data_IF_768101032019
#
_entry.id   IF_768101032019
#
_cell.length_a   1.000
_cell.length_b   1.000
_cell.length_c   1.000
_cell.angle_alpha   90.00
_cell.angle_beta   90.00
_cell.angle_gamma   90.00
#
_symmetry.space_group_name_H-M   'P 1'
#
loop_
_entity.id
_entity.type
_entity.pdbx_description
1 polymer ?
#
# COMPACT_ATOMS: atom_id res chain seq x y z
N UNK A 1 25.39 31.23 39.78
CA UNK A 1 26.21 30.29 38.71
C UNK A 1 26.00 28.81 39.24
N UNK A 2 25.88 27.90 38.47
CA UNK A 2 24.80 27.88 37.60
C UNK A 2 24.15 26.64 37.09
N UNK A 3 23.30 27.11 36.23
CA UNK A 3 22.45 25.69 35.75
C UNK A 3 22.14 24.41 35.78
N UNK A 4 20.21 24.65 35.93
CA UNK A 4 19.52 23.35 36.07
C UNK A 4 19.44 22.88 34.40
N UNK A 5 20.38 21.96 34.09
CA UNK A 5 20.01 21.06 32.65
C UNK A 5 18.85 20.69 32.83
N UNK A 6 17.82 21.21 31.55
CA UNK A 6 16.08 20.39 31.23
C UNK A 6 17.08 19.35 30.65
N UNK A 7 16.60 18.42 30.95
CA UNK A 7 16.57 17.45 30.21
C UNK A 7 15.31 17.07 29.28
N UNK A 8 15.45 17.81 27.67
CA UNK A 8 14.07 17.55 27.10
C UNK A 8 14.11 16.35 26.31
N UNK A 9 13.64 15.38 27.17
CA UNK A 9 13.42 14.10 26.42
C UNK A 9 12.44 13.76 25.80
N UNK A 10 12.40 14.40 24.39
CA UNK A 10 11.06 14.07 24.09
C UNK A 10 11.29 12.32 22.83
N UNK A 11 11.81 11.36 23.18
CA UNK A 11 12.37 10.41 22.48
C UNK A 11 12.28 9.75 22.34
N UNK A 12 10.50 8.87 22.68
CA UNK A 12 10.06 7.86 22.90
C UNK A 12 8.74 7.48 22.28
N UNK A 13 7.80 7.69 21.96
CA UNK A 13 6.60 7.89 21.32
C UNK A 13 6.43 7.73 19.87
N UNK A 14 6.86 7.17 18.61
CA UNK A 14 6.98 6.58 17.20
C UNK A 14 7.00 5.08 17.10
N UNK A 15 7.06 3.76 17.90
CA UNK A 15 7.21 2.68 17.89
C UNK A 15 6.00 1.89 18.09
N UNK A 16 4.74 1.93 18.05
CA UNK A 16 3.88 0.97 18.15
C UNK A 16 2.95 1.31 16.97
N UNK A 17 2.54 1.74 15.72
CA UNK A 17 1.72 1.96 14.62
C UNK A 17 1.86 0.52 13.87
N UNK A 18 0.50 -0.04 14.16
CA UNK A 18 0.50 -1.11 13.43
C UNK A 18 1.24 -0.45 11.52
N UNK A 19 1.35 -1.84 10.50
CA UNK A 19 2.07 -1.82 9.72
C UNK A 19 0.95 -1.35 8.81
N UNK A 20 1.69 -0.27 7.98
CA UNK A 20 0.40 0.35 6.60
C UNK A 20 0.93 1.02 5.28
N UNK A 21 0.91 0.33 4.40
CA UNK A 21 1.76 0.34 3.34
C UNK A 21 1.45 1.87 3.05
N UNK A 22 2.56 2.38 2.34
CA UNK A 22 2.63 3.52 1.98
C UNK A 22 1.24 3.64 0.23
N UNK A 23 0.72 5.05 0.50
CA UNK A 23 -0.26 4.92 -0.92
C UNK A 23 0.40 6.38 -1.27
N UNK A 24 0.14 6.23 -2.62
CA UNK A 24 0.74 7.23 -3.37
C UNK A 24 -0.14 7.76 -4.64
N UNK A 25 -0.31 9.62 -4.91
CA UNK A 25 -1.44 9.67 -5.84
C UNK A 25 -2.48 9.54 -5.21
N UNK A 26 -2.67 9.91 -4.12
CA UNK A 26 -4.35 10.22 -3.03
C UNK A 26 -4.13 11.39 -3.26
N UNK A 27 -4.09 12.39 -3.21
CA UNK A 27 -3.65 14.36 -3.75
C UNK A 27 -3.80 14.20 -5.18
N UNK A 28 -3.86 13.45 -5.88
CA UNK A 28 -4.00 13.28 -7.28
C UNK A 28 -5.38 13.74 -8.03
N UNK A 29 -5.88 14.90 -8.71
CA UNK A 29 -6.90 15.22 -8.93
C UNK A 29 -8.09 14.27 -9.79
N UNK A 30 -7.09 14.02 -10.99
CA UNK A 30 -7.25 12.61 -11.93
C UNK A 30 -7.41 11.37 -11.80
N UNK A 31 -7.44 11.22 -9.96
CA UNK A 31 -7.29 10.04 -9.72
C UNK A 31 -8.55 8.86 -9.72
N UNK A 32 -8.75 7.91 -10.26
CA UNK A 32 -9.69 7.02 -10.50
C UNK A 32 -10.25 6.25 -9.05
N UNK A 33 -11.10 6.70 -8.65
CA UNK A 33 -11.90 6.11 -7.31
C UNK A 33 -11.87 4.97 -7.53
N UNK A 34 -11.19 3.98 -6.72
CA UNK A 34 -11.65 2.26 -5.92
C UNK A 34 -10.89 1.50 -6.85
N UNK A 35 -9.57 2.18 -7.81
CA UNK A 35 -8.84 1.41 -8.40
C UNK A 35 -7.10 1.97 -8.17
N UNK A 36 -6.39 0.75 -7.87
CA UNK A 36 -5.32 0.98 -7.52
C UNK A 36 -4.32 -0.20 -7.97
N UNK A 37 -3.22 0.51 -8.23
CA UNK A 37 -1.78 -0.72 -8.48
C UNK A 37 -1.13 -0.57 -7.37
N UNK A 38 -1.56 -1.82 -7.24
CA UNK A 38 -0.74 -2.98 -5.90
C UNK A 38 0.22 -3.50 -6.20
N UNK A 39 1.76 -3.27 -5.26
CA UNK A 39 2.61 -3.84 -5.47
C UNK A 39 3.24 -4.68 -4.14
N UNK A 40 3.83 -5.82 -4.51
CA UNK A 40 3.69 -7.10 -3.30
C UNK A 40 5.42 -7.29 -3.39
N UNK A 41 5.97 -7.21 -1.76
CA UNK A 41 7.03 -8.11 -1.67
C UNK A 41 7.38 -8.75 -2.26
N UNK A 42 8.58 -8.95 -2.78
CA UNK A 42 9.56 -10.58 -3.62
C UNK A 42 8.82 -11.50 -3.03
N UNK A 43 8.00 -12.58 -3.53
CA UNK A 43 8.14 -13.76 -2.80
C UNK A 43 6.82 -13.82 -2.12
N UNK A 44 6.10 -12.81 -1.95
CA UNK A 44 4.26 -12.80 -1.48
C UNK A 44 3.55 -12.91 -2.97
N UNK A 45 2.67 -14.00 -2.23
CA UNK A 45 2.14 -14.23 -3.94
C UNK A 45 0.39 -13.94 -3.40
N UNK A 46 -0.33 -13.55 -4.65
CA UNK A 46 -2.09 -13.10 -4.17
C UNK A 46 -2.51 -14.03 -2.99
N UNK A 47 -2.45 -15.55 -3.12
CA UNK A 47 -2.90 -15.94 -2.51
C UNK A 47 -2.61 -15.68 -0.62
N UNK A 48 -1.16 -15.75 -0.40
CA UNK A 48 -1.15 -15.08 0.91
C UNK A 48 -1.87 -13.66 0.79
N UNK A 49 -1.58 -13.23 0.20
CA UNK A 49 -2.25 -11.45 0.60
C UNK A 49 -3.93 -11.77 0.27
N UNK A 50 -4.45 -12.48 -0.21
CA UNK A 50 -5.75 -12.71 -0.15
C UNK A 50 -5.80 -13.00 1.36
N UNK A 51 -5.01 -14.55 2.09
CA UNK A 51 -5.74 -14.94 3.35
C UNK A 51 -5.18 -13.85 4.08
N UNK A 52 -4.39 -12.64 4.01
CA UNK A 52 -3.84 -11.37 5.12
C UNK A 52 -4.94 -10.85 5.15
N UNK A 53 -5.68 -10.68 3.84
CA UNK A 53 -6.79 -9.51 4.02
C UNK A 53 -8.19 -9.91 4.35
N UNK A 54 -7.94 -11.35 4.55
CA UNK A 54 -9.46 -11.59 4.74
C UNK A 54 -10.84 -11.89 3.66
N UNK A 55 -9.61 -11.58 2.06
CA UNK A 55 -10.73 -11.91 1.33
C UNK A 55 -10.48 -12.52 0.13
N UNK A 56 -10.83 -13.17 -0.87
CA UNK A 56 -9.87 -13.45 -2.16
C UNK A 56 -9.70 -12.15 -3.50
N UNK A 57 -8.51 -11.55 -3.06
CA UNK A 57 -8.46 -10.58 -3.87
C UNK A 57 -7.93 -10.89 -5.30
N UNK A 58 -8.09 -11.98 -5.91
CA UNK A 58 -8.28 -12.70 -7.26
C UNK A 58 -9.75 -11.95 -7.62
N UNK A 59 -10.40 -11.35 -7.00
CA UNK A 59 -11.83 -11.11 -7.59
C UNK A 59 -11.71 -8.97 -8.08
N UNK A 60 -10.82 -8.76 -7.68
CA UNK A 60 -10.62 -7.45 -7.69
C UNK A 60 -9.21 -7.22 -8.95
N UNK A 61 -8.74 -8.43 -9.00
CA UNK A 61 -7.84 -8.49 -10.18
C UNK A 61 -8.11 -8.31 -11.21
N UNK A 62 -7.46 -6.67 -11.99
CA UNK A 62 -8.27 -6.26 -13.47
C UNK A 62 -7.02 -6.71 -14.15
N UNK A 63 -5.62 -6.70 -13.88
CA UNK A 63 -4.65 -7.03 -14.86
C UNK A 63 -3.13 -7.15 -13.98
N UNK A 64 -2.31 -7.86 -14.66
CA UNK A 64 -1.07 -8.31 -13.92
C UNK A 64 0.07 -7.65 -14.66
N UNK A 65 0.68 -6.60 -14.45
CA UNK A 65 1.62 -6.00 -14.46
C UNK A 65 3.19 -7.52 -14.48
N UNK A 66 2.40 -8.03 -15.26
CA UNK A 66 3.95 -9.19 -15.41
C UNK A 66 5.46 -8.61 -15.95
N UNK A 67 4.50 -8.43 -17.34
CA UNK A 67 6.00 -8.12 -18.01
C UNK A 67 6.61 -6.85 -17.70
N UNK A 68 6.46 -6.01 -17.04
CA UNK A 68 7.35 -4.77 -16.28
C UNK A 68 7.99 -5.37 -15.36
N UNK A 69 7.32 -6.18 -13.97
CA UNK A 69 7.71 -6.76 -12.82
C UNK A 69 7.95 -8.16 -13.16
N UNK A 70 8.50 -9.11 -13.58
CA UNK A 70 9.05 -10.33 -13.58
C UNK A 70 9.00 -11.16 -12.67
N UNK A 71 9.96 -10.58 -11.54
CA UNK A 71 10.43 -10.79 -10.36
C UNK A 71 9.57 -10.66 -9.07
N UNK A 72 8.35 -9.88 -9.25
CA UNK A 72 6.70 -9.41 -8.08
C UNK A 72 6.15 -9.59 -8.45
N UNK A 73 4.98 -9.50 -8.04
CA UNK A 73 3.52 -9.16 -8.79
C UNK A 73 3.20 -7.94 -8.37
N UNK A 74 3.07 -7.29 -9.57
CA UNK A 74 2.43 -6.10 -9.36
C UNK A 74 0.54 -6.35 -10.02
N UNK A 75 -0.21 -5.58 -9.68
CA UNK A 75 -1.36 -6.13 -10.35
C UNK A 75 -2.38 -4.88 -10.13
N UNK A 76 -3.30 -4.43 -11.49
CA UNK A 76 -4.21 -3.74 -10.79
C UNK A 76 -5.84 -3.52 -10.50
N UNK A 77 -6.08 -3.41 -9.47
CA UNK A 77 -7.17 -3.75 -8.48
C UNK A 77 -8.39 -2.89 -8.64
N UNK A 78 -9.36 -3.15 -9.04
CA UNK A 78 -10.46 -1.88 -9.48
C UNK A 78 -11.66 -2.48 -7.97
N UNK A 79 -12.83 -1.22 -8.67
CA UNK A 79 -13.88 -1.57 -7.34
C UNK A 79 -13.79 -2.08 -5.66
N UNK A 80 -12.15 -1.14 -5.09
CA UNK A 80 -11.47 -1.71 -3.97
C UNK A 80 -12.38 -0.09 -3.01
N UNK A 81 -13.25 -0.36 -2.07
CA UNK A 81 -13.68 -0.03 -1.13
C UNK A 81 -12.85 0.64 -0.22
N UNK A 82 -13.15 1.71 0.80
CA UNK A 82 -11.80 2.22 1.40
C UNK A 82 -11.39 1.22 2.40
N UNK A 83 -12.59 0.56 3.31
CA UNK A 83 -12.57 -0.80 4.26
C UNK A 83 -11.62 -1.39 3.42
N UNK A 84 -12.31 -2.08 2.55
CA UNK A 84 -11.03 -3.00 1.49
C UNK A 84 -9.51 -2.23 1.81
N UNK A 85 -9.63 -1.16 0.98
CA UNK A 85 -7.86 -0.47 1.26
C UNK A 85 -7.08 -0.41 2.58
N UNK A 86 -8.14 -0.16 3.86
CA UNK A 86 -7.43 -0.30 4.87
C UNK A 86 -6.71 -1.65 4.94
N UNK A 87 -7.87 -2.78 4.56
CA UNK A 87 -7.16 -4.01 4.93
C UNK A 87 -6.17 -4.59 3.79
N UNK A 88 -6.08 -3.94 2.53
CA UNK A 88 -4.89 -4.12 1.88
C UNK A 88 -3.66 -3.65 2.63
N UNK A 89 -3.72 -2.03 2.92
CA UNK A 89 -2.42 -1.48 3.47
C UNK A 89 -2.32 -2.25 4.61
N UNK A 90 -3.02 -3.02 5.73
CA UNK A 90 -2.61 -3.39 6.35
C UNK A 90 -1.44 -4.74 6.43
N UNK A 91 -2.18 -5.36 4.80
CA UNK A 91 -0.86 -6.95 4.47
C UNK A 91 0.68 -6.41 5.01
N UNK A 92 1.32 -7.09 5.57
CA UNK A 92 3.15 -6.67 5.48
C UNK A 92 3.53 -7.14 4.09
N UNK A 93 3.04 -7.66 3.45
CA UNK A 93 3.21 -8.15 2.09
C UNK A 93 3.03 -7.26 1.08
N UNK A 94 2.65 -6.47 1.36
CA UNK A 94 2.09 -5.28 0.43
C UNK A 94 3.75 -4.17 0.60
N UNK A 95 4.10 -3.59 -0.58
CA UNK A 95 5.48 -2.79 -0.36
C UNK A 95 4.90 -1.60 -0.95
N UNK A 96 3.48 -1.21 -1.54
CA UNK A 96 3.40 0.52 -1.63
C UNK A 96 2.04 0.15 -2.79
N UNK A 97 1.21 0.89 -2.39
CA UNK A 97 -0.01 1.16 -3.21
C UNK A 97 0.32 2.19 -4.29
N UNK A 98 -0.26 2.36 -5.54
CA UNK A 98 -1.06 3.84 -6.09
C UNK A 98 -2.18 3.83 -6.64
N UNK A 99 -2.90 4.83 -5.85
CA UNK A 99 -3.89 5.06 -6.75
C UNK A 99 -3.88 5.51 -8.67
N UNK A 100 -4.68 5.11 -9.16
CA UNK A 100 -5.02 4.95 -10.69
C UNK A 100 -5.37 6.51 -10.82
N UNK A 101 -4.94 7.05 -12.47
CA UNK A 101 -5.90 8.04 -12.47
C UNK A 101 -6.05 7.71 -14.26
N UNK A 102 -7.18 8.73 -14.88
CA UNK A 102 -7.39 8.60 -15.79
C UNK A 102 -6.51 8.81 -17.42
N UNK A 103 -4.90 9.40 -16.66
CA UNK A 103 -3.73 9.77 -17.82
C UNK A 103 -2.60 8.58 -17.59
N UNK A 104 -2.90 7.35 -16.54
CA UNK A 104 -2.08 6.78 -16.17
C UNK A 104 -1.25 6.23 -17.07
N UNK A 105 -0.84 6.34 -18.34
CA UNK A 105 0.04 5.41 -19.65
C UNK A 105 1.43 5.13 -18.50
N UNK A 106 1.50 3.96 -18.32
CA UNK A 106 3.29 3.76 -18.00
C UNK A 106 3.71 3.83 -18.85
N UNK A 107 4.71 4.41 -19.29
CA UNK A 107 5.49 5.21 -19.95
C UNK A 107 6.85 4.31 -19.86
#
# INVERSE_FOLDING_TARGET
MASASTINDQSTLKDNEPYRAPLYGADDPDRIAGWYIIDLKPGHTIEKHSAAVGTDMKKYLKERLKSLYPDRVVYGATEVDDELLEKIRADEGVQKIYCDSEGGELE
#
